data_IF_334680539560
#
_entry.id   IF_334680539560
#
_cell.length_a   1.000
_cell.length_b   1.000
_cell.length_c   1.000
_cell.angle_alpha   90.00
_cell.angle_beta   90.00
_cell.angle_gamma   90.00
#
_symmetry.space_group_name_H-M   'P 1'
#
loop_
_entity.id
_entity.type
_entity.pdbx_description
1 polymer ?
#
# COMPACT_ATOMS: atom_id res chain seq x y z
N UNK A 1 -10.24 4.18 -16.77
CA UNK A 1 -9.73 4.54 -15.49
C UNK A 1 -10.31 3.62 -13.97
N UNK A 2 -10.10 3.07 -13.57
CA UNK A 2 -10.88 1.79 -12.73
C UNK A 2 -11.11 2.55 -11.08
N UNK A 3 -10.44 3.79 -11.17
CA UNK A 3 -11.04 4.35 -9.61
C UNK A 3 -12.49 4.75 -10.06
N UNK A 4 -13.72 4.17 -9.41
CA UNK A 4 -15.29 5.13 -9.44
C UNK A 4 -15.18 6.34 -9.38
N UNK A 5 -16.21 7.29 -9.97
CA UNK A 5 -16.62 8.11 -10.31
C UNK A 5 -16.88 8.98 -8.89
N UNK A 6 -17.69 8.27 -8.24
CA UNK A 6 -17.98 8.60 -6.35
C UNK A 6 -16.33 9.37 -5.90
N UNK A 7 -15.37 8.19 -6.18
CA UNK A 7 -14.16 8.30 -5.31
C UNK A 7 -13.28 9.46 -5.38
N UNK A 8 -13.39 9.44 -6.79
CA UNK A 8 -12.93 10.95 -7.70
C UNK A 8 -13.19 11.75 -7.56
N UNK A 9 -14.43 11.87 -7.41
CA UNK A 9 -15.18 13.65 -7.01
C UNK A 9 -14.85 13.78 -5.22
N UNK A 10 -15.23 13.08 -4.48
CA UNK A 10 -15.09 13.14 -3.12
C UNK A 10 -13.44 12.87 -2.76
N UNK A 11 -12.60 12.34 -3.27
CA UNK A 11 -11.05 12.55 -2.74
C UNK A 11 -10.79 13.82 -3.59
N UNK A 12 -11.08 14.15 -4.72
CA UNK A 12 -10.67 16.11 -5.57
C UNK A 12 -11.43 16.77 -4.49
N UNK A 13 -12.40 16.76 -4.22
CA UNK A 13 -13.17 17.45 -3.58
C UNK A 13 -12.18 17.54 -2.04
N UNK A 14 -11.94 16.49 -1.35
CA UNK A 14 -10.66 16.49 -0.14
C UNK A 14 -10.01 17.43 -0.22
N UNK A 15 -8.51 16.95 -0.95
CA UNK A 15 -7.63 17.92 -1.77
C UNK A 15 -8.15 19.03 -1.91
N UNK A 16 -9.28 19.36 -2.85
CA UNK A 16 -9.52 20.39 -3.15
C UNK A 16 -9.58 21.40 -1.66
N UNK A 17 -10.21 21.05 -0.75
CA UNK A 17 -10.09 21.59 0.39
C UNK A 17 -9.10 21.64 1.54
N UNK A 18 -8.78 21.02 1.24
CA UNK A 18 -6.95 21.12 1.92
C UNK A 18 -5.95 22.04 1.45
N UNK A 19 -6.17 22.42 0.38
CA UNK A 19 -5.33 23.03 -0.73
C UNK A 19 -5.52 24.44 -0.49
N UNK A 20 -7.05 24.82 -0.57
CA UNK A 20 -7.95 26.03 -0.31
C UNK A 20 -7.70 26.83 1.53
N UNK A 21 -7.22 25.54 2.35
CA UNK A 21 -7.44 25.31 3.16
C UNK A 21 -5.67 26.03 3.83
N UNK A 22 -4.60 26.17 2.74
CA UNK A 22 -3.32 26.18 2.97
C UNK A 22 -2.66 25.08 3.99
N UNK A 23 -3.64 23.79 3.90
CA UNK A 23 -2.75 22.53 4.09
C UNK A 23 -1.42 22.12 3.75
N UNK A 24 -0.66 22.54 3.93
CA UNK A 24 0.45 21.33 2.91
C UNK A 24 1.26 19.90 3.77
N UNK A 25 0.86 18.99 4.46
CA UNK A 25 0.71 18.07 5.15
C UNK A 25 -0.91 17.15 5.47
N UNK A 26 -1.22 16.51 4.57
CA UNK A 26 -2.47 16.38 5.12
C UNK A 26 -2.62 14.86 4.38
N UNK A 27 -2.86 13.42 5.33
CA UNK A 27 -3.22 12.20 4.78
C UNK A 27 -3.90 12.03 3.82
N UNK A 28 -4.20 11.64 2.11
CA UNK A 28 -4.88 10.74 1.08
C UNK A 28 -5.24 9.63 1.83
N UNK A 29 -4.83 8.73 2.27
CA UNK A 29 -4.52 6.93 2.33
C UNK A 29 -4.61 6.90 3.61
N UNK A 30 -5.13 6.25 4.72
CA UNK A 30 -4.47 5.49 6.21
C UNK A 30 -4.16 4.36 5.43
N UNK A 31 -3.26 3.89 5.86
CA UNK A 31 -2.65 2.20 6.04
C UNK A 31 -2.99 1.98 7.17
N UNK A 32 -3.91 0.73 7.28
CA UNK A 32 -4.53 -0.06 8.70
C UNK A 32 -3.52 -1.02 9.11
N UNK A 33 -2.72 -1.17 9.66
CA UNK A 33 -2.27 -2.48 10.33
C UNK A 33 -2.86 -3.11 11.40
N UNK A 34 -4.01 -3.91 11.72
CA UNK A 34 -4.51 -3.84 12.82
C UNK A 34 -4.34 -5.38 13.56
N UNK A 35 -3.03 -6.51 13.14
CA UNK A 35 -2.40 -7.25 13.31
C UNK A 35 -1.05 -7.56 12.03
N UNK A 36 -0.35 -8.30 12.53
CA UNK A 36 1.40 -8.73 11.86
C UNK A 36 1.04 -10.66 11.42
N UNK A 37 -0.12 -11.33 12.53
CA UNK A 37 -0.05 -12.35 11.66
C UNK A 37 -0.44 -12.87 10.21
N UNK A 38 0.09 -13.36 9.44
CA UNK A 38 -0.20 -14.17 8.58
C UNK A 38 -0.43 -15.59 8.50
N UNK A 39 -0.76 -15.81 7.08
CA UNK A 39 -1.17 -17.30 6.55
C UNK A 39 0.12 -18.01 5.41
N UNK A 40 0.18 -17.13 5.27
CA UNK A 40 2.23 -16.79 4.22
C UNK A 40 3.34 -16.47 4.63
N UNK A 41 4.21 -16.57 4.21
CA UNK A 41 5.65 -16.62 4.10
C UNK A 41 6.24 -15.91 3.10
N UNK A 42 5.67 -14.91 2.85
CA UNK A 42 6.21 -14.59 1.05
C UNK A 42 7.59 -13.69 1.21
N UNK A 43 8.50 -14.22 0.44
CA UNK A 43 10.00 -14.26 -0.21
C UNK A 43 9.79 -12.46 0.17
N UNK A 44 9.03 -11.67 -0.33
CA UNK A 44 9.77 -9.97 0.16
C UNK A 44 8.95 -9.25 1.05
N UNK A 45 8.30 -10.58 1.74
CA UNK A 45 7.89 -10.08 2.83
C UNK A 45 8.54 -9.62 4.18
N UNK A 46 8.60 -9.02 5.08
CA UNK A 46 9.25 -8.75 6.54
C UNK A 46 8.14 -8.74 7.66
N UNK A 47 7.11 -8.47 7.19
CA UNK A 47 5.45 -8.12 8.40
C UNK A 47 5.65 -9.13 9.21
N UNK A 48 5.82 -10.25 9.00
CA UNK A 48 5.39 -11.66 10.10
C UNK A 48 6.52 -11.99 10.77
N UNK A 49 7.91 -10.97 10.63
CA UNK A 49 8.88 -11.79 11.34
C UNK A 49 8.74 -10.63 13.25
N UNK A 50 8.00 -11.13 13.50
CA UNK A 50 7.87 -11.09 14.93
C UNK A 50 7.42 -12.31 15.43
N UNK A 51 8.11 -11.85 17.56
CA UNK A 51 8.24 -12.93 18.63
C UNK A 51 6.19 -13.05 18.17
N UNK A 52 6.06 -14.33 18.74
CA UNK A 52 5.29 -14.79 18.53
C UNK A 52 3.89 -13.70 19.83
N UNK A 53 4.28 -13.25 20.77
CA UNK A 53 3.33 -12.66 21.70
C UNK A 53 3.18 -10.90 21.43
N UNK A 54 4.12 -10.74 19.85
CA UNK A 54 3.33 -9.13 19.39
C UNK A 54 2.46 -10.08 17.70
N UNK A 55 2.62 -11.01 17.27
CA UNK A 55 1.90 -11.63 16.22
C UNK A 55 0.51 -11.92 17.06
N UNK A 56 0.53 -11.90 18.34
CA UNK A 56 -0.71 -12.45 18.76
C UNK A 56 -2.03 -10.94 18.81
N UNK A 57 -1.21 -9.78 19.01
CA UNK A 57 -1.70 -8.33 18.79
C UNK A 57 -2.81 -8.03 18.16
N UNK A 58 -3.31 -7.84 18.36
CA UNK A 58 -4.45 -7.11 17.32
C UNK A 58 -4.95 -5.46 17.96
N UNK A 59 -5.38 -4.83 17.05
CA UNK A 59 -6.10 -3.47 17.74
C UNK A 59 -7.51 -4.06 17.70
N UNK A 60 -8.31 -3.34 18.39
CA UNK A 60 -10.02 -4.01 18.25
C UNK A 60 -10.61 -2.91 17.32
N UNK A 61 -11.74 -2.90 17.23
CA UNK A 61 -12.73 -2.60 16.41
C UNK A 61 -12.70 -0.66 16.70
N UNK A 62 -12.87 -0.76 18.05
CA UNK A 62 -12.10 0.90 18.66
C UNK A 62 -11.76 1.50 18.46
N UNK A 63 -10.19 0.45 18.33
CA UNK A 63 -8.78 1.04 18.05
C UNK A 63 -9.22 1.85 16.99
N UNK A 64 -9.29 0.90 15.49
CA UNK A 64 -9.28 0.73 14.02
C UNK A 64 -9.87 1.82 13.73
N UNK A 65 -11.35 1.91 14.15
CA UNK A 65 -12.18 3.23 13.93
C UNK A 65 -11.72 4.50 14.55
N UNK A 66 -11.03 4.45 15.55
CA UNK A 66 -10.54 6.03 16.87
C UNK A 66 -9.71 6.56 15.42
N UNK A 67 -8.09 5.55 15.02
CA UNK A 67 -7.35 5.79 14.34
C UNK A 67 -8.32 6.08 12.95
N UNK A 68 -9.12 5.78 12.30
CA UNK A 68 -9.94 6.25 10.77
C UNK A 68 -10.21 7.56 11.00
N UNK A 69 -10.76 8.04 12.47
CA UNK A 69 -11.17 9.20 12.97
C UNK A 69 -10.19 10.48 12.95
N UNK A 70 -9.39 9.88 14.03
CA UNK A 70 -8.17 10.46 14.43
C UNK A 70 -7.55 11.23 12.74
N UNK A 71 -6.70 10.28 11.94
CA UNK A 71 -6.34 10.75 10.38
C UNK A 71 -7.59 11.74 9.63
N UNK A 72 -8.28 11.07 10.06
CA UNK A 72 -9.54 11.73 8.38
C UNK A 72 -9.59 11.97 7.10
N UNK A 73 -8.04 10.78 6.73
CA UNK A 73 -8.38 10.62 5.12
C UNK A 73 -9.21 9.71 4.68
N UNK A 74 -9.66 10.51 3.18
CA UNK A 74 -10.69 9.63 2.57
C UNK A 74 -10.87 8.47 2.21
N UNK A 75 -9.56 7.92 2.26
CA UNK A 75 -9.11 6.52 1.84
C UNK A 75 -8.65 5.71 2.86
N UNK A 76 -9.12 4.33 3.41
CA UNK A 76 -8.40 3.40 4.18
C UNK A 76 -7.93 2.22 3.39
N UNK A 77 -6.65 1.94 3.30
CA UNK A 77 -5.91 0.34 2.93
C UNK A 77 -6.02 0.26 4.29
N UNK A 78 -6.64 -1.33 4.38
CA UNK A 78 -6.43 -2.35 5.43
C UNK A 78 -5.35 -3.38 5.17
N UNK A 79 -4.22 -3.18 5.62
CA UNK A 79 -3.41 -4.26 5.43
C UNK A 79 -2.83 -5.15 6.31
N UNK A 80 -0.98 -5.09 6.67
CA UNK A 80 -0.42 -5.75 7.86
C UNK A 80 -0.19 -7.17 7.73
N UNK A 81 -0.47 -8.32 8.38
CA UNK A 81 -0.03 -9.52 7.63
C UNK A 81 -1.00 -9.95 7.12
N UNK A 82 -2.58 -10.70 7.14
CA UNK A 82 -3.65 -11.00 6.77
C UNK A 82 -4.78 -10.31 7.50
N UNK A 83 -5.81 -9.21 7.36
CA UNK A 83 -6.67 -9.36 7.73
C UNK A 83 -7.59 -10.19 7.57
N UNK A 84 -8.36 -10.86 6.80
CA UNK A 84 -8.82 -11.75 7.05
C UNK A 84 -8.65 -13.17 8.34
N UNK A 85 -7.27 -12.87 8.82
CA UNK A 85 -7.60 -13.39 10.62
C UNK A 85 -7.76 -12.95 11.69
N UNK A 86 -7.77 -11.47 11.37
CA UNK A 86 -9.15 -10.72 12.47
C UNK A 86 -10.51 -10.88 12.53
N UNK A 87 -10.84 -11.77 13.52
CA UNK A 87 -12.38 -11.62 13.69
C UNK A 87 -13.21 -10.83 13.86
N UNK A 88 -12.74 -9.50 13.77
CA UNK A 88 -14.37 -8.80 13.49
C UNK A 88 -13.81 -7.69 12.71
N UNK A 89 -13.01 -8.22 11.43
CA UNK A 89 -12.86 -7.66 10.25
C UNK A 89 -14.15 -7.23 9.61
N UNK A 90 -14.79 -7.67 9.69
CA UNK A 90 -16.06 -7.41 8.63
C UNK A 90 -16.69 -6.26 10.11
N UNK A 91 -17.18 -6.11 11.33
CA UNK A 91 -17.25 -5.23 12.07
C UNK A 91 -16.31 -3.90 11.65
N UNK A 92 -15.01 -4.14 11.53
CA UNK A 92 -14.24 -2.72 10.84
C UNK A 92 -14.89 -1.91 9.80
N UNK A 93 -14.42 -3.09 8.34
CA UNK A 93 -14.77 -2.77 7.47
C UNK A 93 -16.29 -1.98 7.45
N UNK A 94 -17.32 -2.34 8.25
CA UNK A 94 -18.70 -1.80 7.77
C UNK A 94 -18.30 -0.39 8.73
N UNK A 95 -17.97 -0.30 9.74
CA UNK A 95 -17.52 1.10 10.74
C UNK A 95 -17.14 1.88 9.90
N UNK A 96 -15.58 1.31 8.85
CA UNK A 96 -15.41 2.49 7.91
C UNK A 96 -16.65 2.97 6.58
N UNK A 97 -16.85 2.20 6.69
CA UNK A 97 -17.93 2.56 5.22
C UNK A 97 -19.19 3.11 5.91
N UNK A 98 -18.90 2.80 6.81
CA UNK A 98 -20.69 4.04 7.68
C UNK A 98 -20.51 5.26 8.09
N UNK A 99 -18.81 5.63 8.01
CA UNK A 99 -18.16 7.16 8.09
C UNK A 99 -17.80 7.47 6.42
N UNK A 100 -18.41 6.74 5.41
CA UNK A 100 -18.41 6.99 4.25
C UNK A 100 -16.53 7.34 3.81
N UNK A 101 -16.11 6.34 4.06
CA UNK A 101 -14.46 6.52 3.63
C UNK A 101 -14.22 4.92 3.28
N UNK A 102 -13.60 5.19 1.53
CA UNK A 102 -13.42 4.23 0.48
C UNK A 102 -12.17 3.15 1.62
N UNK A 103 -12.56 1.74 1.66
CA UNK A 103 -12.13 0.86 1.71
C UNK A 103 -11.41 0.09 1.06
N UNK A 104 -10.03 -0.23 0.91
CA UNK A 104 -9.45 -1.31 0.19
C UNK A 104 -8.98 -2.05 1.23
N UNK A 105 -9.58 -3.55 1.51
CA UNK A 105 -9.31 -4.11 2.08
C UNK A 105 -8.41 -5.74 1.55
N UNK A 106 -7.21 -5.25 1.95
CA UNK A 106 -6.18 -6.14 1.43
C UNK A 106 -5.77 -7.60 1.71
N UNK A 107 -6.00 -8.61 0.75
CA UNK A 107 -5.71 -10.02 1.34
C UNK A 107 -5.00 -10.65 0.36
N UNK A 108 -4.49 -11.76 0.64
CA UNK A 108 -3.93 -12.92 -0.09
C UNK A 108 -5.23 -13.62 -0.47
N UNK A 109 -6.24 -13.66 -0.21
CA UNK A 109 -7.45 -14.29 -0.58
C UNK A 109 -7.56 -15.99 -0.17
N UNK A 110 -6.62 -16.30 0.53
CA UNK A 110 -6.86 -17.62 1.22
C UNK A 110 -8.25 -18.07 2.01
N UNK A 111 -8.11 -16.78 2.33
CA UNK A 111 -9.75 -16.82 2.97
C UNK A 111 -11.24 -16.44 2.65
N UNK A 112 -11.03 -15.38 1.71
CA UNK A 112 -11.65 -14.79 0.87
C UNK A 112 -13.32 -15.67 0.37
N UNK A 113 -13.06 -16.42 -0.09
CA UNK A 113 -14.21 -17.34 -0.43
C UNK A 113 -15.28 -17.93 0.80
N UNK A 114 -14.20 -18.17 1.64
CA UNK A 114 -15.14 -18.88 2.77
C UNK A 114 -15.95 -17.53 3.48
N UNK A 115 -14.95 -16.33 3.87
CA UNK A 115 -16.03 -15.37 4.47
C UNK A 115 -16.57 -14.02 3.96
N UNK A 116 -16.74 -14.26 2.17
CA UNK A 116 -17.34 -13.38 1.56
C UNK A 116 -18.54 -13.15 2.06
N UNK A 117 -19.46 -14.17 2.38
CA UNK A 117 -21.11 -13.66 3.22
C UNK A 117 -20.92 -13.17 4.22
N UNK A 118 -20.07 -12.44 4.93
CA UNK A 118 -19.67 -12.09 5.95
C UNK A 118 -19.71 -10.45 5.70
N UNK A 119 -19.29 -9.87 4.63
CA UNK A 119 -19.60 -8.28 3.80
C UNK A 119 -20.81 -8.22 3.03
N UNK A 120 -20.43 -6.77 2.76
CA UNK A 120 -22.15 -6.74 1.87
C UNK A 120 -20.91 -5.55 0.71
N UNK A 121 -21.29 -5.75 -0.65
CA UNK A 121 -20.95 -4.73 -1.75
C UNK A 121 -21.40 -3.51 -1.13
N UNK A 122 -20.69 -2.64 -1.31
CA UNK A 122 -20.71 -0.99 -1.39
C UNK A 122 -19.97 -0.14 -1.89
N UNK A 123 -19.96 0.99 -2.61
CA UNK A 123 -19.23 1.60 -3.44
C UNK A 123 -18.20 2.36 -2.65
N UNK A 124 -17.91 1.94 -1.25
CA UNK A 124 -17.26 2.56 -0.73
C UNK A 124 -16.28 1.24 0.00
N UNK A 125 -16.61 0.46 -0.52
CA UNK A 125 -15.73 -1.19 -0.36
C UNK A 125 -15.12 -1.56 -1.00
N UNK A 126 -13.90 -2.32 -1.78
CA UNK A 126 -12.86 -3.02 -2.66
C UNK A 126 -12.32 -3.71 -1.96
N UNK A 127 -12.31 -5.34 -2.21
CA UNK A 127 -11.28 -5.89 -2.55
C UNK A 127 -10.09 -6.10 -3.12
N UNK A 128 -8.99 -6.15 -1.98
CA UNK A 128 -7.55 -5.55 -2.86
C UNK A 128 -6.79 -7.29 -2.64
N UNK A 129 -7.01 -7.66 -3.75
CA UNK A 129 -6.40 -9.06 -4.29
C UNK A 129 -5.15 -8.50 -4.10
N UNK A 130 -3.80 -9.79 -3.46
CA UNK A 130 -2.60 -10.08 -3.97
C UNK A 130 -2.24 -10.90 -4.72
N UNK A 131 -1.55 -10.44 -6.20
CA UNK A 131 -1.09 -11.14 -6.89
C UNK A 131 -0.05 -10.55 -8.18
N UNK A 132 0.95 -11.13 -7.68
CA UNK A 132 2.51 -10.53 -8.42
C UNK A 132 2.29 -10.49 -9.32
N UNK A 133 1.61 -11.56 -10.42
CA UNK A 133 1.66 -11.81 -11.98
C UNK A 133 1.11 -13.67 -12.42
N UNK A 134 1.59 -14.19 -13.27
CA UNK A 134 1.07 -15.01 -13.40
C UNK A 134 1.35 -16.47 -12.58
N UNK A 135 0.83 -18.00 -12.43
CA UNK A 135 0.68 -18.53 -11.63
C UNK A 135 1.62 -19.08 -11.14
N UNK A 136 2.66 -18.98 -11.75
CA UNK A 136 4.42 -19.05 -11.81
C UNK A 136 5.34 -18.29 -11.04
N UNK A 137 4.95 -16.44 -11.39
CA UNK A 137 5.54 -15.64 -10.16
C UNK A 137 4.79 -15.67 -9.21
N UNK A 138 3.40 -15.51 -8.95
CA UNK A 138 2.93 -15.48 -7.96
C UNK A 138 2.86 -16.64 -6.56
N UNK A 139 2.68 -17.72 -7.43
CA UNK A 139 3.03 -18.54 -5.90
C UNK A 139 4.75 -18.82 -5.89
N UNK A 140 5.75 -18.30 -6.63
CA UNK A 140 6.93 -18.21 -6.27
C UNK A 140 7.08 -16.82 -5.11
N UNK A 141 6.37 -15.80 -5.40
CA UNK A 141 6.97 -15.15 -4.79
C UNK A 141 5.89 -14.92 -3.15
N UNK A 142 4.92 -15.83 -3.23
CA UNK A 142 4.14 -16.23 -1.76
C UNK A 142 4.97 -17.26 -1.22
N UNK A 143 5.29 -17.97 -1.67
CA UNK A 143 6.66 -19.43 -1.32
C UNK A 143 5.32 -20.33 -1.14
N UNK A 144 4.47 -20.27 -1.68
CA UNK A 144 3.51 -21.77 -1.56
C UNK A 144 2.59 -21.72 -2.82
N UNK A 145 2.79 -23.19 -3.59
CA UNK A 145 2.04 -23.15 -5.27
C UNK A 145 0.78 -23.24 -4.92
N UNK A 146 -0.02 -23.10 -5.77
CA UNK A 146 -1.69 -23.07 -5.72
C UNK A 146 -1.99 -21.95 -5.08
N UNK A 147 -2.00 -20.93 -4.98
CA UNK A 147 -2.24 -19.93 -4.26
C UNK A 147 -3.03 -19.00 -5.29
N UNK A 148 -2.43 -19.16 -6.13
CA UNK A 148 -2.84 -17.91 -7.75
C UNK A 148 -4.46 -18.62 -7.70
N UNK A 149 -4.36 -19.97 -8.34
CA UNK A 149 -5.32 -20.57 -8.07
C UNK A 149 -6.54 -20.46 -8.01
N UNK A 150 -6.17 -20.20 -6.03
CA UNK A 150 -7.25 -20.19 -5.18
C UNK A 150 -7.32 -18.61 -5.09
N UNK A 151 -6.68 -17.49 -5.43
CA UNK A 151 -7.13 -15.92 -5.30
C UNK A 151 -7.24 -16.03 -6.80
N UNK A 152 -7.50 -16.43 -7.96
CA UNK A 152 -8.25 -15.88 -9.48
C UNK A 152 -9.71 -16.82 -8.84
N UNK A 153 -10.06 -17.98 -8.28
CA UNK A 153 -11.42 -18.09 -7.68
C UNK A 153 -11.98 -17.19 -6.96
N UNK A 154 -11.64 -17.04 -5.89
CA UNK A 154 -11.47 -15.96 -5.27
C UNK A 154 -12.03 -14.21 -5.39
N UNK A 155 -11.67 -14.14 -6.30
CA UNK A 155 -12.06 -12.83 -7.31
C UNK A 155 -12.91 -13.24 -8.12
N UNK A 156 -13.48 -14.66 -8.92
CA UNK A 156 -14.39 -14.43 -9.64
C UNK A 156 -15.31 -14.78 -9.05
N UNK A 157 -15.37 -14.91 -7.69
CA UNK A 157 -16.65 -15.10 -6.52
C UNK A 157 -17.14 -13.65 -6.18
N UNK A 158 -15.97 -13.24 -5.76
CA UNK A 158 -16.53 -11.78 -5.29
C UNK A 158 -17.11 -11.01 -6.23
N UNK A 159 -16.65 -11.06 -7.62
CA UNK A 159 -17.18 -10.25 -8.33
C UNK A 159 -18.40 -10.74 -9.40
N UNK A 160 -18.89 -12.30 -9.23
CA UNK A 160 -19.90 -12.39 -9.37
C UNK A 160 -21.20 -12.14 -8.19
N UNK A 161 -20.52 -12.31 -6.83
CA UNK A 161 -21.31 -11.62 -5.53
C UNK A 161 -21.53 -9.87 -5.69
N UNK A 162 -21.54 -9.31 -6.81
CA UNK A 162 -21.55 -8.05 -6.88
C UNK A 162 -20.40 -6.42 -6.60
N UNK A 163 -19.25 -7.65 -5.48
CA UNK A 163 -17.90 -6.36 -4.43
C UNK A 163 -17.05 -5.91 -5.86
N UNK A 164 -16.88 -4.84 -5.65
CA UNK A 164 -15.78 -4.26 -6.19
C UNK A 164 -14.52 -4.91 -6.03
N UNK A 165 -13.08 -5.11 -6.85
CA UNK A 165 -11.82 -5.78 -6.58
C UNK A 165 -11.12 -5.21 -7.46
N UNK A 166 -10.09 -5.64 -6.67
CA UNK A 166 -8.62 -4.82 -7.08
C UNK A 166 -7.77 -5.46 -6.95
N UNK A 167 -6.68 -5.21 -8.11
CA UNK A 167 -5.67 -6.50 -8.13
C UNK A 167 -4.30 -5.37 -7.32
N UNK A 168 -3.81 -5.88 -6.62
CA UNK A 168 -2.63 -5.54 -6.03
C UNK A 168 -1.57 -6.16 -6.26
N UNK A 169 -0.64 -6.12 -7.42
CA UNK A 169 0.47 -6.26 -7.91
C UNK A 169 2.04 -5.53 -7.53
N UNK A 170 2.76 -6.39 -6.96
CA UNK A 170 4.24 -6.24 -6.82
C UNK A 170 5.29 -6.50 -7.39
N UNK A 171 5.90 -5.40 -8.33
CA UNK A 171 6.61 -6.30 -9.00
C UNK A 171 8.25 -6.12 -8.73
N UNK A 172 8.99 -7.59 -8.51
CA UNK A 172 10.23 -7.44 -8.22
C UNK A 172 11.39 -7.86 -9.72
N UNK A 173 12.81 -7.57 -9.67
CA UNK A 173 13.68 -7.57 -10.26
C UNK A 173 13.74 -8.54 -11.35
N UNK A 174 12.86 -10.02 -10.96
CA UNK A 174 12.96 -10.96 -12.21
C UNK A 174 11.68 -10.76 -12.92
N UNK A 175 10.70 -9.75 -12.87
CA UNK A 175 9.77 -9.68 -13.69
C UNK A 175 10.13 -9.25 -14.92
N UNK A 176 9.60 -9.75 -15.61
CA UNK A 176 9.88 -9.72 -17.69
C UNK A 176 8.21 -9.02 -17.98
N UNK A 177 8.80 -8.20 -18.36
CA UNK A 177 7.92 -7.01 -19.31
C UNK A 177 6.76 -7.55 -19.72
N UNK A 178 6.99 -9.02 -20.92
CA UNK A 178 6.15 -9.30 -21.39
C UNK A 178 5.23 -10.42 -20.62
N UNK A 179 5.33 -10.96 -19.54
CA UNK A 179 4.47 -12.23 -18.96
C UNK A 179 3.75 -10.66 -17.87
N UNK A 180 4.43 -9.79 -17.36
CA UNK A 180 3.67 -8.70 -16.33
C UNK A 180 2.28 -8.30 -17.64
N UNK A 181 2.63 -8.01 -18.96
CA UNK A 181 1.35 -7.55 -20.03
C UNK A 181 0.11 -8.86 -19.89
N UNK A 182 0.86 -9.80 -20.41
CA UNK A 182 0.33 -10.63 -20.41
C UNK A 182 -0.87 -11.32 -18.86
N UNK A 183 -0.25 -10.94 -17.61
CA UNK A 183 -0.86 -11.15 -16.57
C UNK A 183 -2.14 -10.06 -16.46
N UNK A 184 -1.54 -8.82 -16.80
CA UNK A 184 -2.71 -7.68 -16.47
C UNK A 184 -3.64 -7.95 -17.46
N UNK A 185 -3.37 -8.66 -19.08
CA UNK A 185 -4.43 -8.89 -19.90
C UNK A 185 -5.40 -9.90 -19.75
N UNK A 186 -4.83 -11.23 -18.76
CA UNK A 186 -5.67 -11.55 -17.99
C UNK A 186 -6.37 -11.26 -16.80
N UNK A 187 -6.13 -10.03 -15.98
CA UNK A 187 -6.72 -9.47 -15.36
C UNK A 187 -8.07 -8.69 -15.82
N UNK A 188 -7.87 -8.24 -16.76
CA UNK A 188 -8.64 -7.68 -18.25
C UNK A 188 -9.51 -8.22 -18.44
N UNK A 189 -9.83 -10.13 -18.64
CA UNK A 189 -10.21 -10.91 -19.00
C UNK A 189 -11.50 -11.04 -17.78
N UNK A 190 -10.74 -10.91 -16.31
CA UNK A 190 -11.73 -11.59 -15.32
C UNK A 190 -12.23 -10.31 -14.74
N UNK A 191 -12.62 -9.11 -15.68
CA UNK A 191 -13.34 -7.74 -15.58
C UNK A 191 -12.75 -7.37 -14.03
N UNK A 192 -11.65 -7.64 -13.76
CA UNK A 192 -11.51 -7.17 -12.05
C UNK A 192 -11.42 -5.38 -12.48
N UNK A 193 -11.92 -4.28 -11.45
CA UNK A 193 -12.29 -3.30 -11.13
C UNK A 193 -11.17 -2.47 -11.61
N UNK A 194 -10.15 -2.93 -11.08
CA UNK A 194 -8.69 -2.32 -10.71
C UNK A 194 -7.36 -2.63 -10.55
N UNK A 195 -6.68 -2.05 -11.35
CA UNK A 195 -4.85 -3.22 -10.59
C UNK A 195 -4.43 -1.63 -9.82
N UNK A 196 -3.70 -1.78 -8.72
CA UNK A 196 -2.44 -1.29 -7.68
C UNK A 196 -1.34 -1.97 -8.36
N UNK A 197 -0.54 -1.05 -9.41
CA UNK A 197 0.72 -2.17 -9.45
C UNK A 197 2.19 -1.10 -8.51
N UNK A 198 3.15 -1.72 -8.20
CA UNK A 198 4.44 -1.19 -7.60
C UNK A 198 5.86 -1.77 -7.77
N UNK A 199 6.72 -1.23 -7.54
CA UNK A 199 8.33 -1.37 -7.14
C UNK A 199 8.21 -2.39 -6.11
N UNK A 200 8.89 -3.40 -5.49
CA UNK A 200 8.94 -4.01 -4.45
C UNK A 200 10.06 -3.30 -3.76
N UNK A 201 9.57 -3.07 -2.37
CA UNK A 201 10.46 -2.06 -1.80
C UNK A 201 11.60 -3.01 -0.50
N UNK A 202 12.41 -3.00 -0.60
CA UNK A 202 13.68 -3.85 -0.05
C UNK A 202 13.33 -3.21 1.80
N UNK A 203 12.08 -4.35 2.22
CA UNK A 203 12.15 -4.62 3.56
C UNK A 203 13.40 -5.19 3.91
N UNK A 204 13.93 -3.96 5.25
CA UNK A 204 15.28 -4.92 6.18
C UNK A 204 15.09 -6.33 6.51
N UNK A 205 13.55 -6.63 6.83
CA UNK A 205 13.84 -8.16 7.14
C UNK A 205 13.51 -9.20 6.45
N UNK A 206 13.06 -8.93 4.97
CA UNK A 206 12.60 -9.39 3.45
C UNK A 206 13.47 -11.00 3.69
N UNK A 207 13.10 -11.89 3.83
CA UNK A 207 14.15 -13.10 3.43
C UNK A 207 14.44 -13.33 2.01
N UNK A 208 14.36 -12.47 0.92
CA UNK A 208 15.02 -11.89 -0.38
C UNK A 208 15.72 -10.95 -0.68
N UNK A 209 16.52 -10.74 -0.37
CA UNK A 209 17.12 -8.80 -0.42
C UNK A 209 17.46 -8.62 -1.87
N UNK A 210 18.01 -9.50 -2.75
CA UNK A 210 18.85 -9.58 -3.99
C UNK A 210 17.59 -9.35 -5.12
N UNK A 211 16.04 -9.48 -4.55
CA UNK A 211 14.94 -9.52 -5.65
C UNK A 211 14.33 -8.53 -5.81
N UNK A 212 14.64 -7.23 -5.29
CA UNK A 212 13.95 -6.12 -5.01
C UNK A 212 14.74 -4.92 -5.89
N UNK A 213 14.28 -4.61 -7.01
CA UNK A 213 14.03 -3.41 -7.61
C UNK A 213 14.80 -1.97 -7.23
N UNK A 214 15.83 -1.52 -8.40
CA UNK A 214 16.95 -0.38 -7.64
C UNK A 214 15.52 0.47 -8.84
N UNK A 215 15.70 1.78 -8.56
CA UNK A 215 14.97 2.76 -8.99
C UNK A 215 15.07 3.15 -10.74
N UNK A 216 16.26 3.28 -11.23
CA UNK A 216 16.50 2.95 -12.67
C UNK A 216 16.40 1.90 -13.25
N UNK A 217 15.97 0.52 -12.63
CA UNK A 217 15.85 -0.60 -13.04
C UNK A 217 13.73 -0.48 -13.16
N UNK A 218 13.64 0.10 -12.18
CA UNK A 218 11.76 0.55 -12.18
C UNK A 218 11.31 1.31 -12.76
N UNK A 219 12.42 2.40 -13.15
CA UNK A 219 11.87 3.04 -14.46
C UNK A 219 12.09 2.27 -15.59
N UNK A 220 12.66 1.50 -16.21
CA UNK A 220 13.10 0.71 -17.20
C UNK A 220 11.90 -0.28 -17.26
N UNK A 221 11.61 -1.05 -16.43
CA UNK A 221 10.59 -1.56 -15.89
C UNK A 221 9.35 -1.53 -16.95
N UNK A 222 8.80 -0.42 -16.03
CA UNK A 222 7.49 0.33 -16.18
C UNK A 222 7.13 0.55 -17.62
N UNK A 223 8.61 1.82 -18.06
CA UNK A 223 8.40 2.07 -19.13
C UNK A 223 8.42 1.08 -20.82
N UNK A 224 8.94 -0.45 -20.28
CA UNK A 224 8.63 -1.71 -21.14
C UNK A 224 7.54 -1.96 -21.13
N UNK A 225 7.10 -2.13 -19.68
CA UNK A 225 5.39 -2.63 -19.29
C UNK A 225 4.42 -2.33 -20.05
N UNK A 226 4.52 -0.84 -19.73
CA UNK A 226 3.38 0.27 -20.67
C UNK A 226 3.72 0.46 -21.88
N UNK A 227 4.18 0.64 -22.91
CA UNK A 227 4.35 0.90 -24.13
C UNK A 227 3.94 -0.53 -24.68
N UNK A 228 4.12 -1.87 -23.90
CA UNK A 228 2.99 -2.95 -24.10
C UNK A 228 1.79 -2.94 -24.14
N UNK A 229 0.91 -1.74 -23.77
CA UNK A 229 -0.25 -1.16 -22.89
C UNK A 229 -1.01 0.02 -23.58
N UNK A 230 -0.28 0.10 -24.82
CA UNK A 230 -0.47 1.28 -25.36
C UNK A 230 -0.30 2.73 -24.64
N UNK A 231 0.93 2.90 -23.60
CA UNK A 231 0.90 3.71 -22.67
C UNK A 231 0.00 3.36 -21.33
N UNK A 232 0.17 1.96 -20.92
CA UNK A 232 -1.02 1.86 -20.00
C UNK A 232 -2.44 2.04 -19.89
N UNK A 233 -3.01 2.51 -21.25
CA UNK A 233 -4.17 2.49 -21.62
C UNK A 233 -4.96 1.01 -21.72
N UNK A 234 -4.48 0.07 -22.24
CA UNK A 234 -4.82 -0.97 -22.03
C UNK A 234 -6.23 -1.15 -20.78
N UNK A 235 -5.34 -1.15 -20.04
CA UNK A 235 -5.08 -1.79 -17.99
C UNK A 235 -6.05 -0.91 -17.52
N UNK A 236 -6.72 -0.94 -16.45
CA UNK A 236 -7.74 -0.57 -15.78
C UNK A 236 -6.44 -0.09 -14.55
N UNK A 237 -5.82 0.90 -14.90
CA UNK A 237 -5.58 1.07 -13.18
C UNK A 237 -6.29 1.75 -12.18
N UNK A 238 -5.77 1.74 -10.67
CA UNK A 238 -5.97 2.24 -9.44
C UNK A 238 -5.13 3.65 -9.63
N UNK A 239 -3.97 3.80 -10.10
CA UNK A 239 -3.51 5.06 -9.49
C UNK A 239 -3.70 5.75 -10.39
N UNK A 240 -2.69 6.87 -10.28
CA UNK A 240 -3.06 8.66 -11.08
C UNK A 240 -2.51 8.17 -12.44
N UNK A 241 -2.96 8.55 -13.37
CA UNK A 241 -1.84 8.36 -14.63
C UNK A 241 -0.42 8.96 -14.49
N UNK A 242 -0.34 10.09 -13.54
CA UNK A 242 0.93 10.96 -13.42
C UNK A 242 1.71 10.43 -12.64
N UNK A 243 0.77 9.35 -11.89
CA UNK A 243 1.99 8.81 -10.77
C UNK A 243 2.92 7.21 -11.36
N UNK A 244 2.08 6.66 -12.78
CA UNK A 244 2.47 5.39 -13.61
C UNK A 244 3.37 6.36 -14.48
N UNK A 245 3.18 8.04 -14.74
CA UNK A 245 4.52 8.79 -15.97
C UNK A 245 5.47 8.59 -15.10
N UNK A 246 5.53 8.79 -13.64
CA UNK A 246 6.39 8.96 -12.42
C UNK A 246 7.14 7.40 -12.77
N UNK A 247 6.56 6.50 -12.63
CA UNK A 247 7.12 4.79 -12.31
C UNK A 247 7.91 4.39 -13.65
N UNK A 248 7.12 4.94 -15.28
CA UNK A 248 8.31 4.99 -16.08
C UNK A 248 9.35 6.06 -16.18
N UNK A 249 9.76 7.23 -15.59
CA UNK A 249 10.48 7.63 -15.76
C UNK A 249 10.10 8.89 -15.81
N UNK A 250 9.61 9.74 -16.67
CA UNK A 250 8.97 10.46 -17.14
C UNK A 250 8.70 11.85 -16.59
N UNK A 251 8.76 11.81 -14.93
CA UNK A 251 8.82 12.75 -13.92
C UNK A 251 9.64 12.55 -12.82
N UNK A 252 9.87 13.65 -11.94
CA UNK A 252 10.29 13.35 -10.83
C UNK A 252 9.44 13.92 -9.51
N UNK A 253 9.70 13.16 -8.46
CA UNK A 253 8.62 13.65 -7.34
C UNK A 253 9.74 13.48 -6.30
N UNK A 254 9.35 14.18 -5.14
CA UNK A 254 9.97 14.05 -3.84
C UNK A 254 8.81 13.20 -3.55
N UNK A 255 9.05 12.07 -2.01
CA UNK A 255 8.38 11.75 -1.78
C UNK A 255 7.59 12.19 -0.56
N UNK A 256 6.48 12.02 -0.42
CA UNK A 256 5.14 12.41 0.98
C UNK A 256 4.50 11.54 1.32
N UNK A 257 5.63 11.15 2.61
CA UNK A 257 4.99 10.31 3.33
C UNK A 257 3.72 10.21 4.42
N UNK A 258 3.73 11.64 4.64
CA UNK A 258 2.41 12.10 5.68
C UNK A 258 1.63 11.66 4.78
N UNK A 259 1.30 11.61 3.34
CA UNK A 259 -0.08 11.11 2.73
C UNK A 259 -0.43 9.85 2.34
N UNK A 260 -0.02 9.11 3.16
CA UNK A 260 -0.32 7.67 3.77
C UNK A 260 0.24 7.18 5.23
N UNK A 261 0.11 8.24 5.99
CA UNK A 261 0.27 7.38 7.09
C UNK A 261 -0.29 6.14 7.90
N UNK A 262 0.82 5.48 8.52
CA UNK A 262 0.27 3.95 8.86
C UNK A 262 0.20 3.56 10.36
N UNK A 263 -1.21 3.47 11.02
CA UNK A 263 -1.60 2.79 11.98
C UNK A 263 -1.25 0.91 12.11
N UNK A 264 -0.49 0.92 13.35
CA UNK A 264 0.10 -0.32 13.79
C UNK A 264 -0.46 -1.20 14.79
N UNK A 265 -0.26 -2.53 15.39
CA UNK A 265 -0.66 -2.44 17.50
C UNK A 265 0.44 -2.23 17.96
N UNK A 266 1.66 -1.34 17.11
CA UNK A 266 3.08 -0.71 18.27
C UNK A 266 2.29 1.18 18.07
N UNK A 267 1.44 1.49 17.22
CA UNK A 267 1.51 3.09 17.24
C UNK A 267 1.56 3.55 15.51
N UNK A 268 1.35 4.46 16.06
CA UNK A 268 1.69 5.43 14.57
C UNK A 268 3.37 5.15 13.82
N UNK A 269 3.15 4.90 12.86
CA UNK A 269 4.21 4.20 12.65
C UNK A 269 5.70 5.52 11.92
N UNK A 270 6.53 5.72 12.26
CA UNK A 270 7.51 6.64 11.25
C UNK A 270 8.18 6.26 10.95
N UNK A 271 8.71 6.81 9.95
CA UNK A 271 8.12 8.18 9.16
C UNK A 271 6.87 7.79 7.73
N UNK A 272 7.15 6.20 7.64
CA UNK A 272 5.93 5.67 6.57
C UNK A 272 6.07 4.27 6.51
N UNK A 273 5.11 3.06 6.15
CA UNK A 273 4.93 1.74 6.87
C UNK A 273 5.93 0.89 6.15
N UNK A 274 7.00 1.85 4.89
CA UNK A 274 8.49 0.81 4.71
C UNK A 274 9.02 1.11 6.04
N UNK A 275 9.20 2.02 6.45
CA UNK A 275 10.11 2.02 6.95
C UNK A 275 9.72 2.55 8.99
N UNK A 276 10.31 1.51 9.97
CA UNK A 276 9.60 1.47 11.20
C UNK A 276 10.69 2.26 12.43
N UNK A 277 10.91 3.26 11.93
CA UNK A 277 12.05 4.27 13.06
C UNK A 277 11.48 5.12 14.00
N UNK A 278 10.50 4.07 14.76
CA UNK A 278 9.78 4.70 15.81
C UNK A 278 8.22 4.24 15.77
N UNK A 279 7.68 5.14 16.49
CA UNK A 279 6.02 5.03 16.83
C UNK A 279 5.79 6.26 17.37
N UNK A 280 4.92 7.17 16.95
CA UNK A 280 3.71 8.25 17.44
C UNK A 280 3.03 7.57 18.13
N UNK A 281 2.16 8.35 19.95
CA UNK A 281 1.13 7.79 20.48
C UNK A 281 -0.08 7.92 19.77
N UNK A 282 -0.06 9.20 19.47
CA UNK A 282 -1.10 10.33 18.24
C UNK A 282 -0.62 10.17 17.20
N UNK A 283 -1.97 10.60 16.33
CA UNK A 283 -1.87 11.01 14.93
C UNK A 283 -1.23 12.18 14.52
N UNK A 284 -1.74 13.27 15.85
CA UNK A 284 -1.00 14.42 15.89
C UNK A 284 0.50 14.34 16.49
N UNK A 285 1.01 14.03 17.22
CA UNK A 285 2.65 13.56 17.18
C UNK A 285 3.23 13.24 16.11
N UNK A 286 2.39 12.08 15.13
CA UNK A 286 3.17 11.68 14.23
C UNK A 286 3.08 12.85 13.46
N UNK A 287 2.02 13.70 12.93
CA UNK A 287 2.24 14.62 12.01
C UNK A 287 3.34 16.21 12.20
N UNK A 288 3.05 16.66 13.62
CA UNK A 288 4.21 17.41 14.21
C UNK A 288 4.91 17.21 14.89
N UNK A 289 5.70 16.26 15.16
CA UNK A 289 7.48 15.87 15.37
C UNK A 289 8.09 14.66 14.61
N UNK A 290 7.06 14.20 13.70
CA UNK A 290 8.27 13.78 12.72
C UNK A 290 8.69 14.86 11.92
N UNK A 291 10.15 14.89 11.54
CA UNK A 291 11.01 15.21 10.70
C UNK A 291 10.85 15.17 9.55
N UNK A 292 9.46 14.82 8.84
CA UNK A 292 9.62 14.92 7.31
C UNK A 292 10.82 15.35 6.39
N UNK A 293 11.55 15.86 6.81
CA UNK A 293 12.69 16.35 5.24
C UNK A 293 13.70 15.77 5.61
N UNK A 294 13.57 14.86 6.61
CA UNK A 294 14.56 14.22 7.02
C UNK A 294 14.77 12.50 5.71
N UNK A 295 13.57 12.16 5.16
CA UNK A 295 12.91 10.95 4.54
C UNK A 295 12.73 11.82 2.83
N UNK A 296 13.23 10.52 2.60
CA UNK A 296 13.37 10.72 0.65
C UNK A 296 14.31 9.97 0.02
N UNK A 297 13.96 10.31 -1.71
CA UNK A 297 15.58 9.66 -2.41
C UNK A 297 16.20 10.95 -2.06
N UNK A 298 17.55 10.78 -1.90
CA UNK A 298 18.63 11.68 -2.07
C UNK A 298 18.68 12.40 -0.29
N UNK A 299 17.79 11.94 0.29
CA UNK A 299 18.55 12.27 2.14
C UNK A 299 18.10 11.36 2.76
N UNK A 300 17.90 10.43 2.66
CA UNK A 300 17.82 9.36 3.58
C UNK A 300 18.11 7.90 2.45
N UNK A 301 19.35 6.90 3.08
CA UNK A 301 19.86 5.84 2.48
C UNK A 301 18.63 4.86 2.13
N UNK A 302 17.89 4.40 2.80
CA UNK A 302 16.82 3.57 3.08
C UNK A 302 15.83 4.12 1.84
N UNK A 303 16.27 5.07 1.49
CA UNK A 303 14.71 5.61 0.61
C UNK A 303 15.60 5.92 -0.67
N UNK A 304 17.13 5.37 -1.52
CA UNK A 304 17.88 5.66 -2.35
C UNK A 304 16.80 5.07 -3.65
N UNK A 305 16.16 3.89 -3.62
CA UNK A 305 15.58 3.07 -4.51
C UNK A 305 14.12 3.09 -4.39
N UNK A 306 13.59 4.36 -3.46
CA UNK A 306 12.20 4.01 -3.36
C UNK A 306 11.37 4.80 -4.49
N UNK A 307 10.09 3.76 -4.66
CA UNK A 307 9.55 4.32 -5.94
C UNK A 307 8.02 4.13 -5.55
N UNK A 308 7.49 3.76 -4.82
CA UNK A 308 6.90 2.94 -3.92
C UNK A 308 5.37 3.79 -3.93
N UNK A 309 4.11 3.50 -4.38
CA UNK A 309 2.99 4.26 -4.45
C UNK A 309 2.68 5.30 -3.07
N UNK A 310 2.64 4.59 -1.54
CA UNK A 310 2.64 4.92 -0.48
C UNK A 310 3.35 6.51 -0.02
N UNK A 311 4.32 6.65 -1.05
CA UNK A 311 5.33 7.71 -0.81
C UNK A 311 5.48 8.95 -1.96
N UNK A 312 4.97 8.18 -3.26
CA UNK A 312 4.73 9.37 -4.35
C UNK A 312 3.47 9.27 -4.81
N UNK A 313 2.55 8.73 -4.77
CA UNK A 313 0.90 8.59 -5.29
C UNK A 313 0.57 10.10 -4.70
N UNK A 314 0.64 10.67 -3.53
CA UNK A 314 -0.07 11.79 -2.56
C UNK A 314 0.55 12.90 -3.46
N UNK A 315 1.85 12.97 -4.28
CA UNK A 315 2.71 14.27 -4.75
C UNK A 315 2.50 13.87 -6.36
N UNK A 316 1.66 12.68 -6.94
CA UNK A 316 1.33 12.62 -8.54
C UNK A 316 -0.41 13.02 -8.43
N UNK A 317 -1.09 13.02 -7.12
CA UNK A 317 -2.34 13.42 -7.15
C UNK A 317 -2.64 14.88 -6.71
N UNK A 318 -1.46 15.47 -6.20
CA UNK A 318 -1.57 17.05 -5.98
C UNK A 318 -1.14 17.55 -7.44
N UNK A 319 -0.16 16.85 -8.23
CA UNK A 319 0.12 17.51 -9.27
C UNK A 319 -0.91 17.69 -10.05
N UNK A 320 -2.13 16.50 -10.33
CA UNK A 320 -2.75 16.37 -10.76
C UNK A 320 -3.82 17.52 -10.64
N UNK A 321 -3.77 18.10 -9.81
CA UNK A 321 -4.43 18.97 -9.46
C UNK A 321 -3.44 20.53 -9.72
N UNK A 322 -1.99 20.46 -9.93
CA UNK A 322 -1.57 21.64 -10.20
C UNK A 322 -1.34 21.77 -11.24
N UNK A 323 -1.60 20.66 -12.78
CA UNK A 323 -1.04 20.74 -13.85
C UNK A 323 -2.32 20.10 -14.93
N UNK A 324 -3.74 20.02 -14.52
CA UNK A 324 -5.04 19.46 -14.82
C UNK A 324 -4.86 18.74 -16.33
N UNK A 325 -4.20 19.93 -17.24
CA UNK A 325 -4.11 19.84 -18.78
C UNK A 325 -2.64 18.56 -19.15
N UNK A 326 -1.86 18.44 -17.98
CA UNK A 326 -0.90 17.84 -18.56
C UNK A 326 -1.23 16.29 -17.90
N UNK A 327 -1.96 16.17 -16.60
CA UNK A 327 -2.74 15.24 -16.25
C UNK A 327 -4.05 14.70 -16.97
N UNK A 328 -5.01 15.19 -17.96
CA UNK A 328 -6.20 14.94 -18.75
C UNK A 328 -5.36 14.53 -20.23
N UNK A 329 -3.46 15.04 -20.90
CA UNK A 329 -3.34 14.85 -21.83
C UNK A 329 -2.53 13.31 -21.34
N UNK A 330 -1.93 12.74 -20.21
CA UNK A 330 -1.27 11.41 -19.74
C UNK A 330 -2.55 10.57 -19.93
N UNK A 331 -3.56 11.35 -19.66
CA UNK A 331 -4.54 10.06 -19.44
C UNK A 331 -5.27 9.58 -20.12
N UNK A 332 -5.48 10.47 -21.20
CA UNK A 332 -6.06 10.40 -22.88
C UNK A 332 -4.94 9.89 -23.76
N UNK A 333 -3.89 10.04 -23.71
CA UNK A 333 -2.91 9.72 -24.51
C UNK A 333 -2.04 8.76 -24.27
N UNK A 334 -1.84 8.28 -22.96
CA UNK A 334 -1.25 7.41 -22.42
C UNK A 334 0.23 8.06 -21.91
N UNK A 335 1.10 7.09 -21.01
CA UNK A 335 2.49 7.35 -20.03
C UNK A 335 3.19 7.43 -22.14
N UNK A 336 4.20 8.46 -21.79
CA UNK A 336 5.26 8.43 -22.78
C UNK A 336 5.78 7.04 -22.95
N UNK A 337 6.44 6.32 -23.59
CA UNK A 337 7.10 4.94 -23.18
C UNK A 337 8.71 5.43 -24.07
N UNK A 338 8.60 6.33 -24.59
CA UNK A 338 10.07 6.63 -25.43
C UNK A 338 10.82 7.57 -25.21
N UNK A 339 11.74 8.47 -25.33
CA UNK A 339 12.48 9.45 -25.72
C UNK A 339 13.40 9.54 -24.43
N UNK A 340 13.72 10.92 -23.75
CA UNK A 340 14.47 10.66 -22.14
C UNK A 340 13.77 11.00 -21.38
N UNK A 341 13.96 10.18 -20.18
CA UNK A 341 14.02 9.92 -18.97
C UNK A 341 13.94 11.39 -18.08
N UNK A 342 13.31 11.83 -17.01
CA UNK A 342 13.74 12.88 -16.66
C UNK A 342 14.73 12.86 -15.92
N UNK A 343 15.63 13.58 -15.28
CA UNK A 343 16.80 13.49 -14.53
C UNK A 343 16.38 12.92 -12.80
N UNK A 344 17.37 12.09 -13.02
CA UNK A 344 16.76 11.45 -11.37
C UNK A 344 17.36 12.45 -10.16
N UNK A 345 17.05 12.11 -9.06
CA UNK A 345 17.36 13.04 -7.88
C UNK A 345 19.08 12.51 -7.48
N UNK A 346 19.72 13.05 -7.27
CA UNK A 346 21.30 12.93 -6.90
C UNK A 346 21.14 12.01 -5.20
N UNK A 347 21.89 11.29 -5.20
CA UNK A 347 22.19 10.40 -3.62
C UNK A 347 23.00 10.68 -3.11
N UNK A 348 23.76 11.87 -3.29
CA UNK A 348 25.10 12.60 -2.66
C UNK A 348 24.78 13.08 -1.26
N UNK A 349 25.22 12.77 -0.01
CA UNK A 349 24.90 13.08 1.39
C UNK A 349 24.18 12.92 1.69
N UNK A 350 23.37 11.86 1.61
CA UNK A 350 22.44 10.95 2.35
C UNK A 350 22.60 10.40 3.70
N UNK A 351 21.44 10.68 4.98
CA UNK A 351 21.60 10.34 6.23
C UNK A 351 21.99 8.99 6.09
N UNK A 352 22.72 8.42 6.97
CA UNK A 352 23.06 7.00 7.07
C UNK A 352 22.00 6.09 7.40
N UNK A 353 21.43 5.09 7.08
CA UNK A 353 20.79 4.14 7.76
C UNK A 353 20.23 4.15 8.97
N UNK A 354 19.49 3.87 9.75
CA UNK A 354 18.74 3.59 10.99
C UNK A 354 18.51 2.43 10.79
N UNK A 355 18.87 1.52 12.34
CA UNK A 355 18.13 -0.05 12.34
C UNK A 355 17.54 -0.26 14.03
N UNK A 356 16.74 0.49 13.88
CA UNK A 356 16.05 0.96 15.41
C UNK A 356 14.78 -0.56 15.98
N UNK A 357 14.44 -1.22 14.59
CA UNK A 357 13.52 -2.42 14.43
C UNK A 357 13.73 -2.98 16.04
N UNK A 358 14.67 -3.70 16.46
CA UNK A 358 15.12 -4.86 16.78
C UNK A 358 14.84 -3.84 18.67
N UNK A 359 15.21 -2.61 18.90
CA UNK A 359 14.55 -2.20 19.78
C UNK A 359 13.15 -1.72 19.90
N UNK A 360 12.70 -1.14 18.69
CA UNK A 360 10.92 -1.14 19.11
C UNK A 360 9.95 -2.30 19.15
N UNK A 361 10.87 -3.55 19.21
CA UNK A 361 10.72 -4.51 19.49
C UNK A 361 10.55 -5.23 20.65
N UNK A 362 12.11 -4.91 21.37
CA UNK A 362 11.95 -5.02 22.47
C UNK A 362 11.29 -4.46 23.74
N UNK A 363 11.10 -3.34 23.72
CA UNK A 363 10.11 -1.86 24.16
C UNK A 363 8.76 -2.98 24.10
N UNK A 364 7.87 -3.42 23.36
CA UNK A 364 7.02 -3.32 23.12
C UNK A 364 6.57 -5.16 23.78
N UNK A 365 7.84 -6.00 23.54
CA UNK A 365 7.80 -7.17 24.39
C UNK A 365 7.56 -6.97 25.96
N UNK A 366 8.37 -6.20 26.23
CA UNK A 366 8.61 -5.48 28.08
C UNK A 366 6.87 -4.79 28.44
N UNK A 367 6.60 -4.08 27.43
CA UNK A 367 5.12 -3.31 27.25
C UNK A 367 3.72 -5.06 27.85
N UNK A 368 3.85 -5.79 26.48
CA UNK A 368 3.04 -7.19 26.82
C UNK A 368 3.65 -7.65 28.01
N UNK A 369 4.51 -8.16 28.44
CA UNK A 369 4.70 -9.05 29.77
C UNK A 369 4.43 -8.23 30.95
N UNK A 370 4.52 -6.71 30.76
CA UNK A 370 4.78 -5.95 32.17
C UNK A 370 2.93 -6.25 32.33
N UNK A 371 1.92 -5.83 31.37
CA UNK A 371 0.42 -5.93 31.38
C UNK A 371 0.26 -7.25 31.50
N UNK A 372 0.89 -8.04 31.52
CA UNK A 372 0.58 -9.98 31.79
C UNK A 372 0.66 -9.92 33.14
N UNK A 373 1.74 -9.79 33.75
CA UNK A 373 2.17 -9.76 35.15
C UNK A 373 1.44 -8.81 36.15
N UNK A 374 0.79 -7.61 35.43
CA UNK A 374 -0.18 -6.96 36.13
C UNK A 374 -1.54 -7.40 36.94
N UNK A 375 -1.84 -8.39 35.23
CA UNK A 375 -3.42 -8.99 35.67
C UNK A 375 -3.00 -10.30 36.30
N UNK A 376 -2.11 -10.79 36.35
CA UNK A 376 -2.06 -11.74 37.50
C UNK A 376 -1.59 -11.62 38.80
N UNK A 377 -1.13 -10.52 39.17
CA UNK A 377 -1.13 -10.14 40.62
C UNK A 377 -1.94 -9.56 41.31
N UNK A 378 -3.53 -9.23 40.49
CA UNK A 378 -4.63 -8.26 40.88
C UNK A 378 -5.40 -9.52 41.74
N UNK A 379 -5.07 -10.63 41.45
CA UNK A 379 -5.80 -11.92 42.12
C UNK A 379 -5.24 -12.54 43.28
N UNK A 380 -5.31 -11.48 44.21
CA UNK A 380 -4.76 -12.13 45.65
C UNK A 380 -4.89 -11.93 46.30
#
# INVERSE_FOLDING_TARGET
MAIPLLQKVLVGAYVLRKHLAGERRYPLALMLEPLFRCNLACAGCGKIDYPAEILDQRLSVEECLGAVDECGAPVVSIAGGEPLLHKDMPAIVAGIVARRKFVYLCTNALLLERQLGQYRPSPFFTWSVHLDGDEGMHDRSVCRPGVYGRAVAAIRHAKAAGFHVNVNCTLFDDARPERVASFFDTLKTMEVDGITVSPGYAYERAPEQQHFLTRNRTRQLFRDILARGDGGRRWAFSQSSLFLDFLAGNQTYHCTPWGNPTRTVFGWQRPCYLLGEGYAASFRELMDDTDWEAYGTGRYEKCADCMVHSGYEASAVRDTLARPLTAARVALRGVATDGPMAPDIPLGGQRPAQHVHAQQVAIRLDEIRGRKAGLNGGAR
#
